data_IF_532546461161
#
_entry.id   IF_532546461161
#
_cell.length_a   1.000
_cell.length_b   1.000
_cell.length_c   1.000
_cell.angle_alpha   90.00
_cell.angle_beta   90.00
_cell.angle_gamma   90.00
#
_symmetry.space_group_name_H-M   'P 1'
#
loop_
_entity.id
_entity.type
_entity.pdbx_description
1 polymer ?
#
# COMPACT_ATOMS: atom_id res chain seq x y z
N UNK A 1 -10.83 6.39 11.64
CA UNK A 1 -11.06 5.43 11.08
C UNK A 1 -12.29 4.88 10.81
N UNK A 2 -13.40 5.14 9.62
CA UNK A 2 -14.61 4.81 9.06
C UNK A 2 -14.71 3.36 10.12
N UNK A 3 -16.04 2.54 10.40
CA UNK A 3 -16.38 1.51 11.41
C UNK A 3 -15.47 0.34 10.43
N UNK A 4 -16.16 0.41 9.41
CA UNK A 4 -15.32 -0.83 8.16
C UNK A 4 -13.40 -0.82 8.15
N UNK A 5 -13.14 0.30 8.49
CA UNK A 5 -11.96 0.42 8.40
C UNK A 5 -11.01 -0.08 9.81
N UNK A 6 -11.95 -0.47 10.43
CA UNK A 6 -11.39 -1.21 12.29
C UNK A 6 -11.18 -2.54 11.71
N UNK A 7 -9.69 -2.90 12.28
CA UNK A 7 -9.21 -4.63 12.39
C UNK A 7 -10.45 -5.15 13.42
N UNK A 8 -11.04 -6.43 12.41
CA UNK A 8 -12.24 -7.12 13.31
C UNK A 8 -10.79 -8.47 14.58
N UNK A 9 -11.89 -8.75 15.77
CA UNK A 9 -11.23 -9.61 16.26
C UNK A 9 -10.63 -11.10 15.50
N UNK A 10 -11.20 -11.04 14.30
CA UNK A 10 -11.05 -12.45 13.55
C UNK A 10 -9.90 -12.09 12.82
N UNK A 11 -9.63 -10.83 12.72
CA UNK A 11 -8.53 -10.54 11.41
C UNK A 11 -7.02 -10.58 12.35
N UNK A 12 -7.13 -10.17 13.52
CA UNK A 12 -6.19 -10.09 14.19
C UNK A 12 -5.77 -11.68 14.67
N UNK A 13 -6.95 -12.49 15.03
CA UNK A 13 -6.67 -13.94 15.16
C UNK A 13 -5.78 -14.52 13.93
N UNK A 14 -6.22 -14.15 12.70
CA UNK A 14 -5.98 -14.58 11.29
C UNK A 14 -4.00 -14.38 11.01
N UNK A 15 -4.05 -13.42 11.41
CA UNK A 15 -2.72 -12.56 11.43
C UNK A 15 -1.83 -13.53 12.45
N UNK A 16 -2.18 -13.69 13.66
CA UNK A 16 -1.58 -13.83 14.64
C UNK A 16 -0.87 -15.31 14.12
N UNK A 17 -1.87 -16.30 13.46
CA UNK A 17 -1.63 -17.45 13.49
C UNK A 17 -0.48 -17.55 11.88
N UNK A 18 -0.34 -16.56 11.29
CA UNK A 18 0.19 -16.57 10.43
C UNK A 18 1.83 -16.95 10.67
N UNK A 19 2.85 -17.91 9.59
CA UNK A 19 3.94 -17.89 10.03
C UNK A 19 4.86 -16.78 9.78
N UNK A 20 6.21 -16.62 9.98
CA UNK A 20 6.82 -15.52 10.04
C UNK A 20 6.41 -15.14 8.24
N UNK A 21 7.11 -16.07 7.67
CA UNK A 21 6.80 -16.26 5.94
C UNK A 21 6.13 -15.53 5.07
N UNK A 22 4.74 -16.01 5.67
CA UNK A 22 3.67 -15.89 5.23
C UNK A 22 3.39 -14.09 5.69
N UNK A 23 3.60 -13.84 6.91
CA UNK A 23 3.12 -12.25 7.31
C UNK A 23 4.74 -11.60 6.82
N UNK A 24 5.82 -12.01 6.14
CA UNK A 24 6.67 -11.44 5.32
C UNK A 24 6.27 -10.95 3.55
N UNK A 25 5.31 -12.28 3.33
CA UNK A 25 4.99 -12.27 2.06
C UNK A 25 3.28 -11.26 1.78
N UNK A 26 2.70 -11.13 3.01
CA UNK A 26 1.41 -10.62 3.10
C UNK A 26 1.96 -9.40 3.12
N UNK A 27 2.79 -8.68 3.89
CA UNK A 27 3.30 -7.12 3.99
C UNK A 27 3.87 -6.79 2.66
N UNK A 28 4.63 -7.57 2.09
CA UNK A 28 5.31 -7.39 0.72
C UNK A 28 4.17 -7.17 0.12
N UNK A 29 2.63 -7.57 -0.14
CA UNK A 29 2.01 -7.87 -1.16
C UNK A 29 0.87 -6.42 -0.61
N UNK A 30 1.21 -6.00 0.03
CA UNK A 30 0.36 -4.68 0.62
C UNK A 30 1.11 -3.57 0.21
N UNK A 31 2.49 -3.80 0.49
CA UNK A 31 3.45 -2.48 -0.18
C UNK A 31 3.25 -2.33 -1.79
N UNK A 32 3.24 -3.28 -2.09
CA UNK A 32 2.86 -3.20 -4.07
C UNK A 32 1.34 -2.77 -4.22
N UNK A 33 0.67 -3.38 -3.90
CA UNK A 33 -0.52 -2.48 -3.85
C UNK A 33 -1.08 -1.11 -3.55
N UNK A 34 -0.24 -0.69 -2.52
CA UNK A 34 -0.51 0.77 -2.07
C UNK A 34 0.55 1.53 -3.42
N UNK A 35 1.33 1.02 -3.61
CA UNK A 35 1.96 1.56 -4.61
C UNK A 35 1.25 2.02 -6.02
N UNK A 36 0.43 0.73 -6.28
CA UNK A 36 -0.28 0.76 -7.50
C UNK A 36 -1.52 1.48 -7.17
N UNK A 37 -2.27 1.86 -6.30
CA UNK A 37 -3.19 2.56 -5.59
C UNK A 37 -2.98 3.76 -6.10
N UNK A 38 -1.67 4.28 -5.56
CA UNK A 38 -1.34 5.60 -5.43
C UNK A 38 -0.88 5.84 -6.63
N UNK A 39 -0.27 5.48 -7.93
CA UNK A 39 -0.33 5.29 -9.22
C UNK A 39 -1.21 5.42 -9.85
N UNK A 40 -1.79 4.97 -9.82
CA UNK A 40 -3.15 4.71 -10.46
C UNK A 40 -4.24 6.75 -10.36
N UNK A 41 -3.95 6.71 -8.99
CA UNK A 41 -4.47 7.97 -8.35
C UNK A 41 -3.68 9.37 -9.07
N UNK A 42 -2.73 9.10 -9.09
CA UNK A 42 -1.42 9.97 -9.96
C UNK A 42 -1.60 9.93 -10.87
N UNK A 43 -1.85 9.10 -11.80
CA UNK A 43 -2.54 9.28 -13.63
C UNK A 43 -3.47 9.93 -13.20
N UNK A 44 -4.60 9.68 -12.56
CA UNK A 44 -6.03 10.48 -12.82
C UNK A 44 -5.72 11.98 -12.21
N UNK A 45 -4.98 12.34 -11.46
CA UNK A 45 -4.76 13.83 -11.24
C UNK A 45 -3.64 14.34 -12.01
N UNK A 46 -2.66 13.86 -12.92
CA UNK A 46 -1.91 14.48 -13.63
C UNK A 46 -1.97 13.48 -14.99
N UNK A 47 -2.60 13.56 -15.58
CA UNK A 47 -3.19 13.06 -17.10
C UNK A 47 -1.89 13.19 -18.21
N UNK A 48 -1.28 14.35 -17.94
CA UNK A 48 -0.14 15.20 -18.42
C UNK A 48 1.25 14.53 -18.24
N UNK A 49 1.50 13.54 -17.61
CA UNK A 49 2.68 13.33 -16.82
C UNK A 49 2.94 12.33 -17.64
N UNK A 50 4.30 11.61 -17.80
CA UNK A 50 4.83 10.74 -18.36
C UNK A 50 5.03 9.80 -17.34
N UNK A 51 4.76 8.06 -17.21
CA UNK A 51 5.11 7.25 -16.40
C UNK A 51 6.39 7.15 -15.73
N UNK A 52 7.55 7.70 -16.19
CA UNK A 52 8.60 7.77 -15.43
C UNK A 52 8.55 8.97 -14.51
N UNK A 53 7.66 10.21 -15.44
CA UNK A 53 7.55 11.08 -14.28
C UNK A 53 6.42 9.89 -12.80
N UNK A 54 5.67 9.74 -12.74
CA UNK A 54 4.74 8.64 -11.90
C UNK A 54 5.72 7.94 -10.85
N UNK A 55 6.47 7.14 -11.95
CA UNK A 55 7.47 6.42 -11.34
C UNK A 55 8.25 6.73 -10.21
N UNK A 56 8.52 8.24 -10.46
CA UNK A 56 9.67 9.01 -9.59
C UNK A 56 9.27 9.87 -8.09
N UNK A 57 8.05 10.08 -8.34
CA UNK A 57 6.88 10.56 -7.70
C UNK A 57 6.20 9.27 -6.54
N UNK A 58 5.84 8.74 -7.27
CA UNK A 58 5.35 7.32 -6.40
C UNK A 58 7.13 6.81 -5.76
N UNK A 59 8.15 6.88 -5.78
CA UNK A 59 9.55 6.56 -5.24
C UNK A 59 9.78 7.92 -4.29
N UNK A 60 9.16 8.89 -4.36
CA UNK A 60 9.35 9.71 -3.51
C UNK A 60 8.60 10.30 -2.56
N UNK A 61 7.58 9.71 -2.68
CA UNK A 61 5.85 9.49 -1.86
C UNK A 61 6.34 8.05 -0.56
N UNK A 62 7.12 6.93 -1.01
CA UNK A 62 6.87 6.09 -0.23
C UNK A 62 8.48 6.13 0.49
N UNK A 63 9.51 7.19 -0.18
CA UNK A 63 10.86 6.91 0.04
C UNK A 63 10.69 8.11 1.92
N UNK A 64 9.57 9.19 1.35
CA UNK A 64 9.52 10.27 2.72
C UNK A 64 8.16 9.74 3.89
N UNK A 65 7.46 8.56 3.53
CA UNK A 65 6.52 8.12 4.03
C UNK A 65 6.88 8.67 5.46
N UNK A 66 5.92 8.93 6.33
CA UNK A 66 5.89 8.52 8.05
C UNK A 66 4.21 8.03 8.71
N UNK A 67 4.55 7.74 9.80
CA UNK A 67 3.78 7.24 10.91
C UNK A 67 3.29 8.12 11.61
#
# INVERSE_FOLDING_TARGET
MLADEQTSPEQFAAYRRMTPERRLAQAERLYWTARELKAAGLRSLHPDWSEEQVAREITRIFLHART
#
